data_IF_024803961380
#
_entry.id   IF_024803961380
#
_cell.length_a   1.000
_cell.length_b   1.000
_cell.length_c   1.000
_cell.angle_alpha   90.00
_cell.angle_beta   90.00
_cell.angle_gamma   90.00
#
_symmetry.space_group_name_H-M   'P 1'
#
loop_
_entity.id
_entity.type
_entity.pdbx_description
1 polymer ?
#
# COMPACT_ATOMS: atom_id res chain seq x y z
N UNK A 1 53.15 26.13 35.52
CA UNK A 1 53.06 24.44 35.48
C UNK A 1 51.86 23.93 36.63
N UNK A 2 52.14 24.57 37.52
CA UNK A 2 50.75 24.13 38.65
C UNK A 2 49.52 23.95 38.56
N UNK A 3 49.53 25.23 38.53
CA UNK A 3 47.92 25.87 38.36
C UNK A 3 46.97 24.97 37.88
N UNK A 4 47.18 24.63 36.50
CA UNK A 4 46.53 24.21 35.33
C UNK A 4 46.31 22.43 35.78
N UNK A 5 46.82 21.61 36.76
CA UNK A 5 46.78 20.06 37.62
C UNK A 5 45.60 20.36 38.30
N UNK A 6 45.81 21.40 39.46
CA UNK A 6 44.55 21.43 40.19
C UNK A 6 43.02 21.98 39.77
N UNK A 7 42.80 23.13 39.23
CA UNK A 7 41.92 22.91 38.39
C UNK A 7 41.16 21.65 37.82
N UNK A 8 41.90 21.14 36.91
CA UNK A 8 41.67 19.79 36.21
C UNK A 8 40.88 18.55 37.58
N UNK A 9 42.11 18.31 38.95
CA UNK A 9 41.52 17.71 39.93
C UNK A 9 40.40 18.04 40.59
N UNK A 10 39.53 19.13 40.57
CA UNK A 10 37.82 19.67 40.60
C UNK A 10 36.89 18.61 39.93
N UNK A 11 37.53 18.71 38.31
CA UNK A 11 36.53 18.20 37.60
C UNK A 11 36.85 16.67 37.23
N UNK A 12 37.38 15.88 38.03
CA UNK A 12 37.97 14.40 37.87
C UNK A 12 36.49 14.20 39.32
N UNK A 13 36.41 14.74 40.15
CA UNK A 13 35.12 14.23 41.19
C UNK A 13 33.62 14.29 40.37
N UNK A 14 33.19 14.96 39.65
CA UNK A 14 32.36 14.80 39.01
C UNK A 14 32.06 14.01 37.62
N UNK A 15 33.33 13.77 36.90
CA UNK A 15 33.61 13.20 35.87
C UNK A 15 33.49 11.43 36.86
N UNK A 16 34.41 11.48 37.88
CA UNK A 16 33.88 9.77 38.80
C UNK A 16 32.75 9.65 38.93
N UNK A 17 32.24 10.63 39.46
CA UNK A 17 30.60 10.11 40.09
C UNK A 17 29.85 10.03 38.72
N UNK A 18 29.71 10.29 37.34
CA UNK A 18 29.14 10.73 36.80
C UNK A 18 28.67 9.10 35.98
N UNK A 19 30.45 8.68 35.67
CA UNK A 19 30.69 7.49 35.58
C UNK A 19 30.52 6.30 36.17
N UNK A 20 30.41 6.40 38.12
CA UNK A 20 29.95 5.58 38.81
C UNK A 20 28.46 5.53 38.69
N UNK A 21 27.74 6.19 38.75
CA UNK A 21 26.44 6.08 38.18
C UNK A 21 25.70 5.43 36.81
N UNK A 22 26.59 5.95 36.06
CA UNK A 22 26.45 5.25 34.67
C UNK A 22 26.78 3.69 34.37
N UNK A 23 27.89 3.75 35.10
CA UNK A 23 28.20 2.26 35.27
C UNK A 23 27.30 0.99 36.12
N UNK A 24 26.11 1.34 37.17
CA UNK A 24 24.99 0.65 37.90
C UNK A 24 24.11 1.12 37.53
N UNK A 25 23.87 1.78 36.25
CA UNK A 25 22.55 2.39 35.48
C UNK A 25 22.52 1.15 34.52
N UNK A 26 23.80 0.81 33.66
CA UNK A 26 24.20 -0.01 32.79
C UNK A 26 23.96 -1.43 33.42
N UNK A 27 24.19 -1.74 34.68
CA UNK A 27 24.08 -3.34 35.13
C UNK A 27 22.92 -3.13 35.59
N UNK A 28 21.92 -2.23 36.56
CA UNK A 28 20.59 -2.76 36.12
C UNK A 28 19.75 -2.63 35.05
N UNK A 29 19.92 -1.80 33.70
CA UNK A 29 19.47 -1.95 32.81
C UNK A 29 20.20 -3.57 32.78
N UNK A 30 20.92 -3.95 32.49
CA UNK A 30 21.73 -5.29 31.73
C UNK A 30 20.64 -6.87 33.15
N UNK A 31 20.15 -6.36 33.89
CA UNK A 31 19.96 -7.44 34.72
C UNK A 31 18.43 -7.18 34.20
N UNK A 32 17.82 -5.89 33.91
CA UNK A 32 15.89 -5.62 33.47
C UNK A 32 15.69 -7.02 32.61
N UNK A 33 17.32 -6.29 31.38
CA UNK A 33 16.50 -7.22 29.80
C UNK A 33 16.80 -8.28 30.18
N UNK A 34 18.00 -9.02 30.72
CA UNK A 34 18.62 -10.41 31.35
C UNK A 34 17.38 -11.24 31.83
N UNK A 35 16.31 -10.56 32.57
CA UNK A 35 15.19 -11.40 33.56
C UNK A 35 13.80 -11.60 32.09
N UNK A 36 13.74 -10.60 31.01
CA UNK A 36 12.86 -10.57 30.35
C UNK A 36 13.27 -11.36 28.97
N UNK A 37 14.54 -11.73 28.66
CA UNK A 37 15.93 -12.58 27.92
C UNK A 37 15.44 -14.13 28.67
N UNK A 38 15.04 -14.35 29.87
CA UNK A 38 14.76 -15.61 30.46
C UNK A 38 13.38 -15.97 30.78
N UNK A 39 12.62 -15.27 30.20
CA UNK A 39 11.15 -15.15 30.16
C UNK A 39 10.87 -14.99 31.51
N UNK A 40 11.52 -14.74 32.70
CA UNK A 40 11.09 -14.27 34.10
C UNK A 40 9.98 -13.34 34.55
N UNK A 41 10.42 -12.33 33.29
CA UNK A 41 9.11 -10.99 33.49
C UNK A 41 9.14 -11.18 31.67
N UNK A 42 7.71 -10.77 31.71
CA UNK A 42 6.44 -10.73 30.34
C UNK A 42 6.14 -9.94 30.92
N UNK A 43 6.32 -8.60 29.40
CA UNK A 43 5.92 -7.42 28.77
C UNK A 43 4.50 -7.94 27.86
N UNK A 44 3.47 -7.05 28.06
CA UNK A 44 2.56 -7.45 27.05
C UNK A 44 3.05 -7.14 25.80
N UNK A 45 3.00 -7.62 24.99
CA UNK A 45 3.68 -7.55 23.31
C UNK A 45 5.09 -7.33 23.20
N UNK A 46 5.83 -7.87 24.24
CA UNK A 46 7.28 -7.40 23.98
C UNK A 46 7.73 -8.70 23.60
N UNK A 47 8.59 -9.51 22.89
CA UNK A 47 9.01 -10.87 22.29
C UNK A 47 10.12 -10.99 22.92
N UNK A 48 10.82 -11.64 23.65
CA UNK A 48 11.90 -12.04 24.29
C UNK A 48 13.22 -11.90 23.21
N UNK A 49 12.75 -12.14 21.92
CA UNK A 49 14.30 -11.88 21.20
C UNK A 49 14.14 -10.84 20.88
N UNK A 50 13.75 -9.41 21.44
CA UNK A 50 13.80 -8.12 21.34
C UNK A 50 14.82 -7.58 22.80
N UNK A 51 14.82 -8.63 23.68
CA UNK A 51 15.41 -8.05 24.67
C UNK A 51 16.97 -7.59 24.40
N UNK A 52 17.66 -8.34 23.99
CA UNK A 52 19.17 -8.47 23.52
C UNK A 52 19.16 -6.79 22.95
N UNK A 53 18.73 -6.71 21.38
CA UNK A 53 18.61 -5.72 20.78
C UNK A 53 18.71 -4.90 21.45
N UNK A 54 17.21 -4.38 22.40
CA UNK A 54 16.90 -3.32 22.82
C UNK A 54 17.68 -2.88 24.15
N UNK A 55 18.46 -4.02 24.79
CA UNK A 55 19.50 -3.63 25.92
C UNK A 55 20.54 -3.00 25.50
N UNK A 56 21.39 -3.45 23.77
CA UNK A 56 22.16 -3.01 23.29
C UNK A 56 21.55 -1.11 22.48
N UNK A 57 20.73 -1.05 22.34
CA UNK A 57 20.08 0.21 22.29
C UNK A 57 20.31 1.07 23.06
N UNK A 58 19.84 1.01 24.55
CA UNK A 58 19.28 1.87 25.67
C UNK A 58 20.83 2.15 26.02
N UNK A 59 22.15 1.08 26.16
CA UNK A 59 23.18 0.85 26.83
C UNK A 59 24.01 2.45 25.38
N UNK A 60 23.73 1.79 24.30
CA UNK A 60 24.89 2.54 23.52
C UNK A 60 23.96 4.20 23.81
N UNK A 61 22.63 4.40 23.90
CA UNK A 61 22.23 5.81 24.32
C UNK A 61 22.49 6.30 25.48
N UNK A 62 22.71 5.81 26.72
CA UNK A 62 23.06 5.86 27.96
C UNK A 62 24.31 6.70 28.01
N UNK A 63 25.18 5.74 27.04
CA UNK A 63 26.86 6.02 27.22
C UNK A 63 26.87 7.21 26.07
N UNK A 64 26.13 7.60 25.48
CA UNK A 64 26.30 8.83 24.35
C UNK A 64 25.66 10.08 24.75
N UNK A 65 24.93 9.84 25.92
CA UNK A 65 24.46 10.48 26.80
C UNK A 65 25.48 11.09 27.94
N UNK A 66 26.31 9.73 28.49
CA UNK A 66 26.66 10.08 29.69
C UNK A 66 28.47 10.66 28.75
N UNK A 67 28.78 10.24 27.84
CA UNK A 67 29.52 11.09 26.86
C UNK A 67 29.59 12.59 26.65
N UNK A 68 28.49 12.97 26.91
CA UNK A 68 27.62 14.14 26.26
C UNK A 68 27.81 15.56 27.53
N UNK A 69 27.06 14.38 28.47
CA UNK A 69 27.47 14.81 30.23
C UNK A 69 28.85 15.14 30.35
N UNK A 70 30.12 14.62 30.10
CA UNK A 70 31.14 14.52 30.29
C UNK A 70 31.71 15.87 29.88
N UNK A 71 31.45 15.67 28.87
CA UNK A 71 32.49 16.66 27.54
C UNK A 71 33.03 18.16 28.23
N UNK A 72 31.84 18.48 28.98
CA UNK A 72 32.31 20.16 29.20
C UNK A 72 33.51 20.11 30.27
N UNK A 73 33.19 18.51 31.23
CA UNK A 73 34.36 18.74 32.42
C UNK A 73 35.61 18.14 31.48
N UNK A 74 36.11 18.30 30.59
CA UNK A 74 36.90 17.51 29.39
C UNK A 74 38.40 18.47 29.52
N UNK A 75 39.77 18.37 29.21
CA UNK A 75 40.63 19.36 29.19
C UNK A 75 40.44 19.61 27.90
N UNK A 76 40.73 20.82 27.50
CA UNK A 76 40.41 21.24 26.21
C UNK A 76 39.01 21.13 25.35
N UNK A 77 38.09 20.94 26.09
CA UNK A 77 36.66 21.00 25.20
C UNK A 77 36.33 22.39 25.07
N UNK A 78 37.12 23.55 25.45
CA UNK A 78 37.34 24.71 24.24
C UNK A 78 37.68 25.32 23.52
N UNK A 79 38.75 23.89 22.87
CA UNK A 79 39.61 23.90 21.78
C UNK A 79 38.71 23.54 20.37
N UNK A 80 39.05 24.62 19.15
CA UNK A 80 38.31 24.21 18.10
C UNK A 80 38.72 23.37 17.36
N UNK A 81 39.33 22.48 17.27
CA UNK A 81 39.49 21.29 17.07
C UNK A 81 37.91 20.03 17.84
N UNK A 82 38.32 20.13 19.24
CA UNK A 82 37.58 19.43 19.86
C UNK A 82 35.58 20.01 19.54
N UNK A 83 35.63 21.24 18.96
CA UNK A 83 34.17 21.45 18.52
C UNK A 83 33.95 21.35 17.42
N UNK A 84 35.22 21.10 16.01
CA UNK A 84 34.93 20.61 14.57
C UNK A 84 34.93 19.15 14.88
N UNK A 85 35.37 18.74 15.60
CA UNK A 85 35.06 17.03 16.01
C UNK A 85 33.59 16.55 16.47
N UNK A 86 33.11 17.72 17.31
CA UNK A 86 31.76 17.41 17.79
C UNK A 86 30.78 17.64 16.58
N UNK A 87 31.04 18.94 16.37
CA UNK A 87 30.25 19.40 15.57
C UNK A 87 30.03 17.95 13.51
N UNK A 88 30.98 17.55 13.73
CA UNK A 88 31.02 16.46 12.58
C UNK A 88 30.81 14.85 12.74
N UNK A 89 30.69 14.43 14.33
CA UNK A 89 30.13 13.26 14.54
C UNK A 89 29.16 13.77 14.60
N UNK A 90 28.40 15.11 14.92
CA UNK A 90 26.60 15.40 15.23
C UNK A 90 25.82 15.22 13.58
N UNK A 91 26.90 15.76 12.95
CA UNK A 91 26.49 15.52 11.51
C UNK A 91 26.27 14.14 10.76
N UNK A 92 26.75 13.25 11.21
CA UNK A 92 26.94 11.97 10.52
C UNK A 92 25.82 11.48 11.33
N UNK A 93 25.77 11.61 13.18
CA UNK A 93 24.74 11.25 13.37
C UNK A 93 23.33 11.50 12.71
N UNK A 94 22.93 12.67 12.64
CA UNK A 94 22.14 13.14 12.34
C UNK A 94 21.49 12.57 10.92
N UNK A 95 22.49 12.68 10.00
CA UNK A 95 22.39 11.89 8.84
C UNK A 95 21.99 10.63 8.43
N UNK A 96 22.65 10.06 9.23
CA UNK A 96 22.68 8.48 9.69
C UNK A 96 21.11 8.01 9.95
N UNK A 97 20.44 8.84 10.55
CA UNK A 97 19.19 8.92 11.61
C UNK A 97 18.24 9.51 10.75
N UNK A 98 18.26 9.84 9.30
CA UNK A 98 17.11 10.67 8.84
C UNK A 98 16.30 9.67 8.24
N UNK A 99 16.12 8.29 7.94
CA UNK A 99 15.34 7.37 7.64
C UNK A 99 14.51 6.73 9.05
N UNK A 100 15.37 6.97 9.92
CA UNK A 100 13.97 6.13 11.09
C UNK A 100 13.66 7.58 11.82
N UNK A 101 14.09 8.87 11.86
CA UNK A 101 13.09 10.07 11.95
C UNK A 101 11.90 10.36 10.80
N UNK A 102 11.98 10.26 9.86
CA UNK A 102 11.25 10.32 8.53
C UNK A 102 9.95 9.00 8.82
N UNK A 103 10.24 7.72 9.30
CA UNK A 103 9.48 7.05 9.23
C UNK A 103 8.49 7.19 10.54
N UNK A 104 9.16 7.69 11.71
CA UNK A 104 8.71 7.60 13.19
C UNK A 104 7.49 9.21 13.38
N UNK A 105 8.01 10.31 12.29
CA UNK A 105 7.31 11.58 11.96
C UNK A 105 6.13 10.83 11.24
N UNK A 106 6.05 10.37 10.17
CA UNK A 106 5.22 9.65 9.43
C UNK A 106 4.16 9.12 9.90
N UNK A 107 4.50 8.20 10.54
CA UNK A 107 3.48 7.12 11.72
C UNK A 107 3.13 8.23 12.67
N UNK A 108 3.72 9.27 13.14
CA UNK A 108 2.88 10.00 14.21
C UNK A 108 1.77 10.77 13.64
N UNK A 109 2.01 11.37 12.52
CA UNK A 109 0.78 11.86 11.23
C UNK A 109 0.14 11.41 10.87
N UNK A 110 -0.14 9.83 10.49
CA UNK A 110 -0.39 8.88 10.22
C UNK A 110 -1.82 8.36 10.98
N UNK A 111 -0.82 8.23 12.64
CA UNK A 111 -1.91 7.89 13.48
C UNK A 111 -2.92 9.41 14.18
N UNK A 112 -2.34 10.66 13.50
CA UNK A 112 -3.76 11.70 14.21
C UNK A 112 -4.52 11.88 12.81
N UNK A 113 -4.10 11.49 11.33
CA UNK A 113 -4.74 11.84 10.92
C UNK A 113 -6.02 11.21 10.03
N UNK A 114 -5.71 9.95 10.60
CA UNK A 114 -7.52 8.86 10.82
C UNK A 114 -7.42 8.60 9.38
N UNK A 115 -6.62 8.88 8.41
CA UNK A 115 -6.75 8.28 7.14
C UNK A 115 -7.31 6.52 6.43
N UNK A 116 -7.04 6.07 7.84
CA UNK A 116 -7.52 4.61 7.99
C UNK A 116 -7.36 3.53 9.68
N UNK A 117 -7.93 2.64 9.63
CA UNK A 117 -8.15 2.30 10.82
C UNK A 117 -7.63 1.01 10.68
N UNK A 118 -7.16 -0.30 11.59
CA UNK A 118 -7.18 -1.31 11.57
C UNK A 118 -8.24 -2.54 10.88
N UNK A 119 -7.98 -3.04 10.23
CA UNK A 119 -9.34 -4.07 9.68
C UNK A 119 -9.68 -3.12 8.50
N UNK A 120 -9.50 -1.94 7.87
CA UNK A 120 -9.91 -0.87 6.75
C UNK A 120 -9.42 -1.44 5.47
N UNK A 121 -9.92 -1.60 4.58
CA UNK A 121 -9.68 -2.07 3.59
C UNK A 121 -9.53 -1.29 2.52
N UNK A 122 -7.84 -1.24 2.32
CA UNK A 122 -7.47 0.06 1.54
C UNK A 122 -6.35 0.29 0.32
N UNK A 123 -6.04 0.59 -0.59
CA UNK A 123 -5.17 0.23 -1.81
C UNK A 123 -3.81 1.41 -1.44
N UNK A 124 -2.77 1.41 -1.13
CA UNK A 124 -1.44 2.04 -1.44
C UNK A 124 -0.81 1.93 -2.26
N UNK A 125 -0.75 2.65 -3.43
CA UNK A 125 0.17 2.66 -4.72
C UNK A 125 -0.76 1.04 -5.31
N UNK A 126 0.62 0.17 -5.83
CA UNK A 126 -0.03 -1.06 -6.19
C UNK A 126 -0.63 -2.27 -5.27
N UNK A 127 -0.45 -1.81 -3.73
CA UNK A 127 -0.69 -2.71 -2.64
C UNK A 127 -2.13 -2.87 -2.26
N UNK A 128 -2.89 -3.59 -2.76
CA UNK A 128 -3.92 -3.86 -1.92
C UNK A 128 -4.76 -4.48 -0.81
N UNK A 129 -5.16 -4.29 0.06
CA UNK A 129 -5.65 -5.45 1.32
C UNK A 129 -5.71 -4.78 2.49
N UNK A 130 -6.21 -5.72 3.42
CA UNK A 130 -6.87 -5.27 5.07
C UNK A 130 -4.97 -4.72 5.36
N UNK A 131 -6.21 -3.58 6.46
CA UNK A 131 -4.69 -2.57 7.36
C UNK A 131 -4.61 -3.62 9.00
N UNK A 132 -3.39 -5.17 8.43
CA UNK A 132 -3.46 -6.04 10.00
C UNK A 132 -3.06 -5.15 11.16
N UNK A 133 -1.92 -4.22 10.84
CA UNK A 133 -1.11 -3.64 11.83
C UNK A 133 -0.29 -2.51 11.69
N UNK A 134 -0.55 -1.25 12.62
CA UNK A 134 -0.08 -0.13 12.48
C UNK A 134 0.86 0.22 13.74
N UNK A 135 1.97 0.30 13.18
CA UNK A 135 3.20 0.73 14.45
C UNK A 135 3.94 2.11 13.97
N UNK A 136 4.91 2.55 15.00
CA UNK A 136 5.51 4.05 14.34
C UNK A 136 6.36 3.96 13.20
N UNK A 137 6.71 3.06 12.94
CA UNK A 137 7.71 2.71 12.04
C UNK A 137 7.13 2.41 10.36
N UNK A 138 6.28 1.53 10.58
CA UNK A 138 5.89 0.45 9.45
C UNK A 138 4.27 0.06 9.72
N UNK A 139 3.63 0.20 8.56
CA UNK A 139 1.64 -0.68 8.40
C UNK A 139 2.14 -1.83 7.48
N UNK A 140 1.39 -3.14 8.16
CA UNK A 140 1.10 -3.90 7.44
C UNK A 140 0.08 -4.51 7.30
N UNK A 141 0.05 -5.08 5.65
CA UNK A 141 -1.31 -5.03 4.61
C UNK A 141 -1.65 -6.42 4.97
N UNK A 142 -2.23 -7.11 4.89
CA UNK A 142 -2.52 -8.05 4.44
C UNK A 142 -3.40 -8.03 3.06
N UNK A 143 -2.83 -9.32 1.89
CA UNK A 143 -3.33 -8.59 0.75
C UNK A 143 -4.50 -9.79 0.78
N UNK A 144 -5.59 -9.73 -0.76
CA UNK A 144 -6.51 -10.92 -0.44
C UNK A 144 -5.78 -12.64 -0.78
N UNK A 145 -4.53 -12.62 -0.89
CA UNK A 145 -3.51 -13.77 -1.37
C UNK A 145 -3.09 -14.19 -0.49
N UNK A 146 -3.35 -13.17 0.70
CA UNK A 146 -2.96 -13.76 2.41
C UNK A 146 -1.44 -13.45 2.51
N UNK A 147 -0.65 -12.92 1.74
CA UNK A 147 0.35 -12.44 2.07
C UNK A 147 0.61 -10.96 2.66
N UNK A 148 1.72 -10.98 3.60
CA UNK A 148 1.37 -9.47 4.31
C UNK A 148 2.65 -9.09 3.52
N UNK A 149 2.36 -7.69 3.75
CA UNK A 149 3.15 -6.47 2.91
C UNK A 149 3.42 -5.47 3.51
N UNK A 150 4.71 -4.91 4.03
CA UNK A 150 5.13 -4.10 5.22
C UNK A 150 5.60 -2.91 4.00
N UNK A 151 4.95 -1.57 4.70
CA UNK A 151 5.16 -0.69 4.03
C UNK A 151 5.87 0.26 5.45
N UNK A 152 6.79 1.01 4.83
CA UNK A 152 7.73 2.15 5.60
C UNK A 152 6.90 3.10 5.67
N UNK A 153 6.24 3.97 7.14
CA UNK A 153 4.81 4.92 7.00
C UNK A 153 5.51 6.11 6.15
N UNK A 154 6.50 6.43 6.12
CA UNK A 154 7.43 7.57 5.42
C UNK A 154 6.36 7.35 3.87
N UNK A 155 6.67 6.22 3.36
CA UNK A 155 6.31 5.83 2.29
C UNK A 155 4.85 6.27 1.57
N UNK A 156 4.27 5.78 2.87
CA UNK A 156 2.85 5.54 2.58
C UNK A 156 1.96 7.61 2.60
N UNK A 157 3.00 8.14 3.40
CA UNK A 157 2.51 9.46 3.85
C UNK A 157 2.97 10.10 2.68
N UNK A 158 3.47 9.73 1.71
CA UNK A 158 3.89 10.55 0.40
C UNK A 158 3.59 10.20 -0.27
N UNK A 159 2.24 8.58 -0.80
CA UNK A 159 1.58 8.13 -1.15
C UNK A 159 0.29 8.22 -1.58
N UNK A 160 -0.43 8.14 -2.74
CA UNK A 160 -2.32 7.99 -2.67
C UNK A 160 -2.37 6.46 -1.92
N UNK A 161 -3.83 7.10 -0.95
CA UNK A 161 -3.74 5.98 -0.02
C UNK A 161 -5.68 6.08 -0.55
N UNK A 162 -6.17 5.23 -0.97
CA UNK A 162 -7.42 4.81 -1.59
C UNK A 162 -7.91 3.95 -0.16
N UNK A 163 -8.83 4.30 0.64
CA UNK A 163 -9.92 4.02 1.87
C UNK A 163 -11.49 3.27 1.03
N UNK A 164 -11.12 2.31 0.90
CA UNK A 164 -12.74 1.86 0.41
C UNK A 164 -13.81 1.71 1.72
N UNK A 165 -13.02 1.47 3.18
CA UNK A 165 -14.00 1.20 3.76
C UNK A 165 -14.44 2.55 4.78
N UNK A 166 -13.66 3.58 4.20
CA UNK A 166 -13.84 5.11 5.52
C UNK A 166 -15.56 5.16 4.95
N UNK A 167 -15.97 5.73 3.84
CA UNK A 167 -17.84 5.66 3.89
C UNK A 167 -17.97 5.13 4.46
N UNK A 168 -18.31 3.40 4.15
CA UNK A 168 -19.17 3.05 4.77
C UNK A 168 -19.08 2.47 6.35
N UNK A 169 -18.34 2.94 6.97
CA UNK A 169 -17.98 3.10 8.37
C UNK A 169 -17.76 4.20 9.20
N UNK A 170 -17.99 5.26 8.29
CA UNK A 170 -18.06 6.73 9.00
C UNK A 170 -19.49 6.94 8.74
N UNK A 171 -20.01 7.06 7.87
CA UNK A 171 -21.40 7.79 6.90
C UNK A 171 -22.58 7.00 6.96
N UNK A 172 -21.84 5.36 6.60
CA UNK A 172 -22.73 4.52 6.79
C UNK A 172 -23.33 4.49 4.95
N UNK A 173 -22.44 5.26 3.93
CA UNK A 173 -22.86 5.35 2.73
C UNK A 173 -22.24 4.24 2.00
N UNK A 174 -22.77 2.87 0.90
CA UNK A 174 -22.55 1.80 0.34
C UNK A 174 -21.49 2.15 0.06
N UNK A 175 -20.40 2.09 -0.60
CA UNK A 175 -19.07 1.52 -1.67
C UNK A 175 -20.25 1.55 -2.99
N UNK A 176 -19.71 2.18 -3.92
CA UNK A 176 -19.85 2.00 -5.50
C UNK A 176 -18.74 1.07 -5.89
N UNK A 177 -19.38 -0.12 -6.56
CA UNK A 177 -18.23 -0.99 -7.13
C UNK A 177 -19.20 -0.83 -8.90
N UNK A 178 -17.98 -0.74 -9.24
CA UNK A 178 -18.19 -0.32 -11.33
C UNK A 178 -17.42 -1.27 -12.07
N UNK A 179 -17.89 -1.89 -12.47
CA UNK A 179 -17.84 -2.85 -13.49
C UNK A 179 -17.86 -2.39 -15.35
N UNK A 180 -16.87 -1.98 -15.75
CA UNK A 180 -16.88 -1.73 -17.12
C UNK A 180 -17.32 -3.16 -18.60
N UNK A 181 -18.08 -2.95 -19.21
CA UNK A 181 -18.71 -4.17 -19.98
C UNK A 181 -18.78 -2.92 -21.75
N UNK A 182 -18.18 -4.06 -22.43
CA UNK A 182 -17.71 -3.22 -24.22
C UNK A 182 -18.93 -4.62 -24.49
N UNK A 183 -20.02 -3.78 -25.33
CA UNK A 183 -20.90 -4.70 -26.34
C UNK A 183 -21.33 -3.79 -27.62
N UNK A 184 -21.87 -4.69 -28.22
CA UNK A 184 -21.81 -3.94 -29.69
C UNK A 184 -23.20 -3.14 -30.13
N UNK A 185 -23.25 -2.28 -31.04
CA UNK A 185 -24.26 -1.62 -31.49
C UNK A 185 -25.62 -2.00 -32.15
N UNK A 186 -25.81 -3.87 -32.17
CA UNK A 186 -26.50 -4.19 -32.52
C UNK A 186 -27.93 -4.80 -31.58
N UNK A 187 -27.24 -4.45 -30.38
CA UNK A 187 -28.31 -4.75 -29.24
C UNK A 187 -28.47 -3.49 -28.54
N UNK A 188 -30.34 -3.26 -28.69
CA UNK A 188 -30.64 -2.01 -28.10
C UNK A 188 -30.68 -1.42 -26.72
N UNK A 189 -29.85 -0.53 -26.26
CA UNK A 189 -29.14 -0.14 -24.77
C UNK A 189 -30.27 0.03 -24.01
N UNK A 190 -31.19 0.16 -23.96
CA UNK A 190 -32.27 -0.12 -22.83
C UNK A 190 -32.63 -1.41 -22.38
N UNK A 191 -32.47 -2.75 -23.93
CA UNK A 191 -32.50 -4.14 -23.30
C UNK A 191 -31.69 -4.51 -22.35
N UNK A 192 -30.03 -3.79 -22.85
CA UNK A 192 -28.54 -3.57 -22.12
C UNK A 192 -28.80 -3.67 -20.54
N UNK A 193 -29.32 -1.95 -20.72
CA UNK A 193 -29.56 -1.32 -19.05
C UNK A 193 -30.52 -2.55 -18.22
N UNK A 194 -31.19 -3.12 -18.81
CA UNK A 194 -32.17 -3.69 -18.00
C UNK A 194 -31.82 -4.84 -17.64
N UNK A 195 -30.80 -5.86 -18.47
CA UNK A 195 -29.89 -6.59 -18.02
C UNK A 195 -28.68 -6.68 -17.10
N UNK A 196 -28.10 -5.68 -17.02
CA UNK A 196 -27.05 -5.35 -16.18
C UNK A 196 -27.81 -5.27 -14.95
N UNK A 197 -28.68 -4.31 -14.71
CA UNK A 197 -29.22 -3.71 -13.55
C UNK A 197 -29.96 -5.08 -12.59
N UNK A 198 -30.57 -6.15 -13.59
CA UNK A 198 -31.01 -7.13 -13.33
C UNK A 198 -29.99 -8.03 -12.35
N UNK A 199 -28.92 -8.26 -13.14
CA UNK A 199 -27.79 -9.23 -12.72
C UNK A 199 -26.87 -8.74 -11.34
N UNK A 200 -27.05 -7.21 -11.26
CA UNK A 200 -26.40 -6.78 -9.97
C UNK A 200 -27.42 -6.99 -9.14
N UNK A 201 -28.91 -7.00 -9.24
CA UNK A 201 -29.65 -6.75 -8.25
C UNK A 201 -29.83 -8.70 -7.87
N UNK A 202 -29.53 -9.91 -8.36
CA UNK A 202 -29.16 -10.92 -8.00
C UNK A 202 -28.04 -11.33 -7.31
N UNK A 203 -26.89 -10.34 -7.30
CA UNK A 203 -25.91 -10.50 -6.38
C UNK A 203 -26.30 -10.19 -5.09
N UNK A 204 -26.47 -11.62 -3.91
CA UNK A 204 -26.49 -11.16 -2.82
C UNK A 204 -25.57 -10.04 -1.83
N UNK A 205 -24.51 -10.00 -2.19
CA UNK A 205 -23.42 -8.81 -2.07
C UNK A 205 -24.12 -7.24 -2.08
N UNK A 206 -24.87 -7.21 -2.94
CA UNK A 206 -25.27 -5.50 -3.50
C UNK A 206 -26.61 -5.18 -2.64
N UNK A 207 -26.16 -4.10 -2.33
CA UNK A 207 -27.69 -3.28 -1.70
C UNK A 207 -28.71 -3.25 -1.84
N UNK A 208 -29.71 -3.49 -1.38
CA UNK A 208 -30.95 -4.01 -2.41
C UNK A 208 -31.80 -2.80 -2.73
N UNK A 209 -31.61 -1.27 -1.46
CA UNK A 209 -32.48 -0.35 -0.86
C UNK A 209 -31.78 0.71 -2.31
N UNK A 210 -30.63 0.20 -2.80
CA UNK A 210 -30.06 1.48 -3.84
C UNK A 210 -29.96 0.80 -4.81
N UNK A 211 -30.49 1.44 -6.03
CA UNK A 211 -30.41 1.04 -7.04
C UNK A 211 -29.86 1.22 -7.96
N UNK A 212 -29.42 0.01 -8.80
CA UNK A 212 -28.28 -0.39 -8.97
C UNK A 212 -28.23 0.60 -10.82
N UNK A 213 -27.01 1.45 -10.93
CA UNK A 213 -27.04 1.98 -12.31
C UNK A 213 -26.10 1.90 -13.49
N UNK A 214 -26.60 2.28 -14.40
CA UNK A 214 -25.75 1.61 -15.55
C UNK A 214 -25.33 3.65 -16.37
N UNK A 215 -24.00 3.67 -16.69
CA UNK A 215 -23.53 4.74 -17.74
C UNK A 215 -23.11 4.20 -18.66
N UNK A 216 -23.26 4.93 -19.75
CA UNK A 216 -22.77 4.64 -21.11
C UNK A 216 -21.50 5.53 -20.95
N UNK A 217 -20.35 4.86 -20.86
CA UNK A 217 -19.23 5.57 -20.68
C UNK A 217 -18.01 6.11 -22.21
N UNK A 218 -18.42 5.90 -23.40
CA UNK A 218 -17.79 5.71 -24.68
C UNK A 218 -18.78 5.11 -25.72
N UNK A 219 -18.77 5.46 -26.63
CA UNK A 219 -18.98 5.44 -28.22
C UNK A 219 -18.23 5.19 -29.16
N UNK A 220 -17.64 3.85 -29.04
CA UNK A 220 -16.49 3.34 -29.84
C UNK A 220 -16.94 2.80 -31.00
N UNK A 221 -15.61 2.27 -32.09
CA UNK A 221 -16.18 2.33 -33.52
C UNK A 221 -16.76 1.17 -33.65
N UNK A 222 -16.61 -0.07 -32.81
CA UNK A 222 -17.37 -1.05 -32.62
C UNK A 222 -17.97 -1.54 -31.55
N UNK A 223 -18.11 -0.44 -30.80
CA UNK A 223 -18.84 -1.11 -29.25
C UNK A 223 -19.13 -0.19 -28.59
N UNK A 224 -20.00 -0.27 -28.35
CA UNK A 224 -20.00 1.21 -26.63
C UNK A 224 -19.87 0.10 -25.22
N UNK A 225 -19.40 1.58 -24.52
CA UNK A 225 -18.59 0.99 -23.71
C UNK A 225 -19.91 1.68 -22.15
N UNK A 226 -20.12 0.26 -21.61
CA UNK A 226 -21.15 0.38 -20.33
C UNK A 226 -20.31 0.21 -18.68
N UNK A 227 -20.42 0.84 -17.94
CA UNK A 227 -20.22 1.05 -16.88
C UNK A 227 -21.45 0.42 -15.58
N UNK A 228 -21.92 -0.58 -15.25
CA UNK A 228 -22.60 -1.08 -14.29
C UNK A 228 -22.36 -0.74 -12.94
N UNK A 229 -23.02 0.67 -12.17
CA UNK A 229 -22.68 0.95 -10.82
C UNK A 229 -23.48 0.33 -9.66
N UNK A 230 -23.11 -0.84 -8.99
CA UNK A 230 -23.60 -1.03 -8.03
C UNK A 230 -22.96 -0.51 -6.80
N UNK A 231 -23.81 -1.33 -5.33
CA UNK A 231 -23.70 -0.63 -4.09
C UNK A 231 -23.44 -1.72 -3.74
N UNK A 232 -22.55 -1.69 -2.41
CA UNK A 232 -21.87 -2.99 -1.29
C UNK A 232 -21.76 -2.11 0.11
N UNK A 233 -21.93 -2.85 1.34
CA UNK A 233 -21.13 -3.01 2.39
C UNK A 233 -20.11 -3.49 2.92
N UNK A 234 -20.59 -4.58 1.97
CA UNK A 234 -19.39 -5.66 2.15
C UNK A 234 -17.51 -4.78 1.41
N UNK A 235 -16.70 -4.24 2.22
CA UNK A 235 -15.47 -4.19 1.74
C UNK A 235 -14.31 -5.10 2.14
N UNK A 236 -14.83 -6.05 2.86
CA UNK A 236 -13.85 -7.02 2.94
C UNK A 236 -13.57 -7.83 1.56
N UNK A 237 -14.42 -8.31 0.51
CA UNK A 237 -14.21 -9.73 -0.35
C UNK A 237 -14.52 -8.89 -2.01
N UNK A 238 -13.71 -7.72 -2.18
CA UNK A 238 -14.36 -6.95 -3.30
C UNK A 238 -13.91 -7.67 -4.56
N UNK A 239 -12.98 -8.36 -4.91
CA UNK A 239 -12.66 -9.67 -5.31
C UNK A 239 -13.80 -10.40 -5.74
N UNK A 240 -14.06 -11.68 -4.88
CA UNK A 240 -15.14 -11.65 -4.50
C UNK A 240 -16.72 -11.74 -5.07
N UNK A 241 -16.60 -10.26 -4.70
CA UNK A 241 -18.27 -9.73 -5.02
C UNK A 241 -18.17 -9.34 -6.18
N UNK A 242 -17.47 -9.17 -7.06
CA UNK A 242 -16.53 -8.79 -8.65
C UNK A 242 -16.58 -10.14 -9.43
N UNK A 243 -16.33 -10.87 -8.87
CA UNK A 243 -16.57 -12.62 -9.44
C UNK A 243 -17.48 -12.80 -9.58
N UNK A 244 -18.32 -13.06 -8.80
CA UNK A 244 -19.88 -13.25 -8.63
C UNK A 244 -20.76 -12.16 -9.41
N UNK A 245 -20.37 -10.95 -9.61
CA UNK A 245 -21.09 -10.00 -10.70
C UNK A 245 -20.94 -9.94 -11.87
N UNK A 246 -19.58 -10.70 -12.27
CA UNK A 246 -19.87 -11.03 -13.81
C UNK A 246 -20.19 -12.66 -14.11
N UNK A 247 -20.33 -13.69 -13.36
CA UNK A 247 -21.12 -14.76 -13.37
C UNK A 247 -22.66 -13.96 -13.46
N UNK A 248 -23.39 -13.35 -12.94
CA UNK A 248 -24.27 -13.21 -12.67
C UNK A 248 -24.83 -12.19 -14.52
N UNK A 249 -23.78 -11.55 -14.96
CA UNK A 249 -23.83 -10.51 -15.75
C UNK A 249 -24.04 -11.97 -17.14
N UNK A 250 -22.97 -12.71 -17.30
CA UNK A 250 -22.82 -13.71 -18.14
C UNK A 250 -24.20 -14.21 -18.07
N UNK A 251 -24.83 -14.95 -17.26
CA UNK A 251 -25.76 -15.74 -16.89
C UNK A 251 -27.13 -14.49 -17.31
N UNK A 252 -27.32 -13.60 -17.34
CA UNK A 252 -28.19 -12.35 -17.42
C UNK A 252 -28.00 -11.56 -19.09
N UNK A 253 -27.34 -12.18 -19.58
CA UNK A 253 -27.08 -11.99 -21.05
C UNK A 253 -27.29 -13.42 -22.06
N UNK A 254 -26.84 -13.76 -21.57
CA UNK A 254 -27.08 -15.37 -22.27
C UNK A 254 -28.98 -15.45 -22.26
N UNK A 255 -29.73 -15.08 -21.17
CA UNK A 255 -31.18 -15.46 -20.71
C UNK A 255 -31.80 -14.47 -22.04
N UNK A 256 -31.01 -13.16 -21.85
CA UNK A 256 -31.76 -12.45 -22.94
C UNK A 256 -31.08 -12.07 -24.32
N UNK A 257 -30.71 -13.35 -24.87
CA UNK A 257 -29.61 -13.02 -26.35
C UNK A 257 -28.95 -12.28 -26.48
N UNK A 258 -28.20 -11.48 -25.48
CA UNK A 258 -26.86 -10.36 -25.28
C UNK A 258 -25.74 -11.17 -25.75
N UNK A 259 -25.06 -11.02 -26.78
CA UNK A 259 -23.81 -11.72 -26.91
C UNK A 259 -22.85 -11.00 -26.61
N UNK A 260 -22.00 -11.00 -25.69
CA UNK A 260 -20.62 -10.61 -24.82
C UNK A 260 -19.66 -10.56 -26.10
N UNK A 261 -19.11 -9.84 -26.87
CA UNK A 261 -18.34 -10.59 -28.30
C UNK A 261 -16.97 -9.51 -27.63
N UNK A 262 -15.62 -9.75 -28.27
CA UNK A 262 -14.63 -9.27 -28.47
C UNK A 262 -14.51 -8.36 -29.46
N UNK A 263 -14.33 -7.15 -29.35
CA UNK A 263 -14.48 -6.39 -31.10
C UNK A 263 -13.28 -6.81 -31.58
N UNK A 264 -12.36 -7.72 -31.51
CA UNK A 264 -11.38 -8.09 -32.02
C UNK A 264 -11.60 -8.82 -33.71
N UNK A 265 -12.76 -9.77 -33.38
CA UNK A 265 -13.19 -10.53 -34.87
C UNK A 265 -13.91 -10.15 -35.66
N UNK A 266 -14.13 -8.62 -35.51
CA UNK A 266 -15.41 -8.17 -36.86
C UNK A 266 -14.24 -7.72 -37.81
N UNK A 267 -13.09 -7.21 -37.62
CA UNK A 267 -12.35 -6.24 -38.71
C UNK A 267 -11.82 -6.46 -39.58
N UNK A 268 -11.50 -8.06 -39.88
CA UNK A 268 -10.84 -8.92 -40.47
C UNK A 268 -11.48 -9.00 -41.81
N UNK A 269 -13.01 -8.54 -41.97
CA UNK A 269 -14.03 -8.71 -43.23
C UNK A 269 -14.65 -7.58 -43.81
N UNK A 270 -14.22 -7.65 -44.66
CA UNK A 270 -14.60 -6.54 -45.76
C UNK A 270 -14.23 -4.83 -45.85
N UNK A 271 -12.73 -4.75 -46.49
CA UNK A 271 -12.73 -3.69 -46.83
C UNK A 271 -11.80 -3.95 -48.34
N UNK A 272 -13.09 -3.66 -49.33
CA UNK A 272 -13.07 -4.01 -50.59
C UNK A 272 -12.31 -5.60 -51.32
N UNK A 273 -12.27 -6.68 -50.50
CA UNK A 273 -12.11 -7.91 -51.36
C UNK A 273 -10.64 -8.38 -51.00
N UNK A 274 -10.00 -6.94 -50.31
CA UNK A 274 -8.38 -7.42 -50.09
C UNK A 274 -7.88 -7.11 -48.64
N UNK A 275 -7.29 -8.69 -48.64
CA UNK A 275 -7.16 -8.51 -46.73
C UNK A 275 -6.05 -7.06 -46.43
N UNK A 276 -5.32 -6.88 -47.18
CA UNK A 276 -4.01 -6.10 -46.96
C UNK A 276 -4.32 -4.63 -45.82
N UNK A 277 -3.96 -4.34 -44.77
CA UNK A 277 -3.71 -3.23 -44.33
C UNK A 277 -2.11 -2.45 -45.12
N UNK A 278 -1.71 -2.78 -46.08
CA UNK A 278 -0.73 -2.26 -46.26
C UNK A 278 -0.99 -1.81 -47.71
N UNK A 279 -1.09 -0.15 -48.21
CA UNK A 279 -0.92 0.35 -49.20
C UNK A 279 -0.14 -0.83 -50.42
N UNK A 280 -1.00 -1.18 -51.87
CA UNK A 280 -0.16 -1.81 -52.55
C UNK A 280 0.62 -1.09 -53.34
N UNK A 281 0.59 0.26 -53.39
CA UNK A 281 2.68 1.15 -53.62
C UNK A 281 3.77 0.57 -52.64
N UNK A 282 3.20 -0.58 -51.86
CA UNK A 282 4.19 -0.98 -50.90
C UNK A 282 4.65 -2.12 -50.50
N UNK A 283 3.96 -2.98 -51.89
CA UNK A 283 3.48 -4.73 -51.95
C UNK A 283 4.69 -4.68 -52.57
N UNK A 284 5.75 -5.56 -52.61
CA UNK A 284 6.33 -6.23 -53.54
C UNK A 284 5.23 -6.51 -54.41
N UNK A 285 5.93 -6.48 -55.70
CA UNK A 285 4.90 -6.99 -57.06
C UNK A 285 4.41 -8.37 -57.40
N UNK A 286 5.40 -9.77 -56.66
CA UNK A 286 4.87 -10.73 -56.35
C UNK A 286 3.94 -11.13 -55.24
N UNK A 287 3.65 -10.04 -54.60
CA UNK A 287 2.86 -10.36 -53.28
C UNK A 287 1.51 -11.03 -53.32
N UNK A 288 1.45 -12.39 -53.00
CA UNK A 288 -0.32 -12.81 -53.03
C UNK A 288 -0.21 -13.12 -51.24
N UNK A 289 -1.65 -12.19 -51.39
CA UNK A 289 -2.42 -12.05 -50.02
C UNK A 289 -2.76 -13.22 -49.52
N UNK A 290 -2.25 -13.66 -47.93
CA UNK A 290 -2.66 -15.17 -47.59
C UNK A 290 -4.25 -15.37 -47.57
N UNK A 291 -4.82 -16.27 -48.42
CA UNK A 291 -6.00 -16.43 -48.44
C UNK A 291 -6.88 -17.43 -47.12
N UNK A 292 -7.84 -16.53 -46.23
CA UNK A 292 -8.35 -16.82 -45.51
C UNK A 292 -10.03 -17.61 -46.01
N UNK A 293 -9.52 -19.17 -46.39
CA UNK A 293 -10.95 -19.14 -46.13
C UNK A 293 -12.08 -19.53 -44.88
N UNK A 294 -12.89 -18.30 -44.93
CA UNK A 294 -14.01 -18.75 -44.30
C UNK A 294 -15.23 -19.81 -44.81
N UNK A 295 -15.50 -20.48 -43.87
CA UNK A 295 -16.67 -21.41 -44.33
C UNK A 295 -17.92 -21.03 -44.17
N UNK A 296 -18.60 -20.09 -44.50
CA UNK A 296 -19.52 -19.58 -43.76
C UNK A 296 -20.72 -21.02 -43.91
N UNK A 297 -21.05 -21.60 -42.87
CA UNK A 297 -21.72 -22.94 -43.00
C UNK A 297 -23.34 -22.59 -43.35
N UNK A 298 -24.02 -22.75 -44.29
CA UNK A 298 -25.55 -22.64 -45.00
C UNK A 298 -26.11 -23.66 -44.05
N UNK A 299 -26.95 -22.75 -43.36
CA UNK A 299 -27.50 -24.24 -42.60
C UNK A 299 -28.89 -24.63 -43.82
N UNK A 300 -28.27 -25.40 -44.18
CA UNK A 300 -29.73 -26.00 -45.11
C UNK A 300 -30.72 -26.66 -43.89
N UNK A 301 -32.37 -26.10 -44.49
CA UNK A 301 -33.49 -25.97 -43.76
C UNK A 301 -33.85 -27.37 -43.33
#
# INVERSE_FOLDING_TARGET
MGNGFLTYLHNIVPISLIIVITHYLLRFIKLLFGQVERGKIRFMEFYQEWAKPTYQICSFILIAVTAAIIFPYLPGYQSLAFHGISVFIGVLISLGSTSITANTNAGIILLYAHSFQLGDYVQIEEVVGHVEDKNPFVIRICTPKIVLVVLPNATILNSKVTNFSLSARDTGIPLILHTPITLGYDVPWRKIHKALIQAARDCPSIVQDCTPFVLQTSLDDFYVSYQLNAYTHQTSDIPGIHSQLYKNIQDRCDEVDIKIMSPHYNYTALRDGNPTTIPENYLPKDYRSPRFGIRLGTEDT
#
